data_IF_954491663669
#
_entry.id   IF_954491663669
#
_cell.length_a   1.000
_cell.length_b   1.000
_cell.length_c   1.000
_cell.angle_alpha   90.00
_cell.angle_beta   90.00
_cell.angle_gamma   90.00
#
_symmetry.space_group_name_H-M   'P 1'
#
loop_
_entity.id
_entity.type
_entity.pdbx_description
1 polymer ?
#
# COMPACT_ATOMS: atom_id res chain seq x y z
N UNK A 1 -8.85 15.66 17.11
CA UNK A 1 -8.44 14.39 17.31
C UNK A 1 -7.93 13.87 16.23
N UNK A 2 -6.89 13.38 16.41
CA UNK A 2 -6.13 12.53 15.54
C UNK A 2 -6.27 10.91 15.73
N UNK A 3 -6.65 10.68 14.37
CA UNK A 3 -7.21 9.61 13.92
C UNK A 3 -6.32 8.45 13.87
N UNK A 4 -4.66 8.74 13.65
CA UNK A 4 -3.85 7.34 13.68
C UNK A 4 -2.58 8.02 14.28
N UNK A 5 -2.70 7.50 15.70
CA UNK A 5 -1.71 7.18 16.95
C UNK A 5 -1.30 5.80 16.19
N UNK A 6 -0.01 5.02 15.27
CA UNK A 6 -0.32 4.04 15.58
C UNK A 6 0.88 3.72 16.63
N UNK A 7 0.49 3.14 17.62
CA UNK A 7 0.83 2.61 19.09
C UNK A 7 2.45 2.46 19.02
N UNK A 8 3.59 3.27 19.49
CA UNK A 8 4.90 2.78 18.89
C UNK A 8 4.99 1.37 19.96
N UNK A 9 5.36 -0.07 19.49
CA UNK A 9 6.00 -1.24 20.38
C UNK A 9 6.60 -0.33 21.80
N UNK A 10 6.39 -0.68 22.76
CA UNK A 10 7.35 -0.13 23.93
C UNK A 10 8.56 -0.66 23.50
N UNK A 11 9.14 0.76 23.55
CA UNK A 11 11.14 0.65 23.20
C UNK A 11 11.52 0.08 24.94
N UNK A 12 11.63 -1.04 25.09
CA UNK A 12 12.28 -2.11 25.99
C UNK A 12 13.81 -1.41 25.98
N UNK A 13 14.41 -0.80 26.87
CA UNK A 13 15.80 -0.51 27.10
C UNK A 13 16.77 -1.68 26.59
N UNK A 14 17.61 -2.40 26.60
CA UNK A 14 18.50 -3.27 26.78
C UNK A 14 19.10 -3.20 28.30
N UNK A 15 18.39 -4.24 29.22
CA UNK A 15 19.30 -3.93 30.13
C UNK A 15 20.79 -4.50 30.27
N UNK A 16 21.71 -3.76 29.60
CA UNK A 16 23.52 -3.99 29.94
C UNK A 16 23.19 -4.16 31.34
N UNK A 17 24.01 -5.52 31.78
CA UNK A 17 24.68 -6.07 32.61
C UNK A 17 24.24 -7.27 33.20
N UNK A 18 23.92 -8.64 32.57
CA UNK A 18 23.93 -9.98 32.94
C UNK A 18 25.14 -10.95 32.41
N UNK A 19 25.54 -11.68 32.93
CA UNK A 19 26.51 -12.60 32.68
C UNK A 19 25.88 -13.77 31.62
N UNK A 20 25.69 -13.27 30.09
CA UNK A 20 25.67 -13.73 29.29
C UNK A 20 26.02 -15.45 28.98
N UNK A 21 24.89 -16.60 29.22
CA UNK A 21 25.92 -17.98 28.97
C UNK A 21 26.33 -17.85 27.78
N UNK A 22 27.54 -19.16 28.00
CA UNK A 22 28.16 -19.32 26.82
C UNK A 22 27.29 -19.81 25.28
N UNK A 23 25.74 -20.73 25.57
CA UNK A 23 25.02 -20.93 24.52
C UNK A 23 24.17 -19.78 24.27
N UNK A 24 23.93 -19.08 25.17
CA UNK A 24 23.62 -17.35 24.79
C UNK A 24 24.08 -16.29 23.34
N UNK A 25 25.66 -16.23 24.39
CA UNK A 25 26.22 -15.79 22.97
C UNK A 25 26.69 -16.39 21.56
N UNK A 26 26.72 -17.93 21.94
CA UNK A 26 26.74 -18.40 20.30
C UNK A 26 25.04 -18.24 19.46
N UNK A 27 24.27 -18.32 20.14
CA UNK A 27 23.33 -18.12 19.63
C UNK A 27 22.99 -16.49 18.98
N UNK A 28 23.53 -15.81 19.61
CA UNK A 28 23.55 -14.02 19.59
C UNK A 28 24.47 -13.98 18.60
N UNK A 29 25.47 -14.49 18.23
CA UNK A 29 26.54 -14.52 17.30
C UNK A 29 26.20 -14.39 15.86
N UNK A 30 25.15 -15.57 15.62
CA UNK A 30 25.03 -16.23 14.44
C UNK A 30 23.67 -15.25 14.08
N UNK A 31 22.85 -15.20 15.09
CA UNK A 31 21.74 -14.29 14.67
C UNK A 31 22.65 -12.63 14.07
N UNK A 32 23.63 -12.35 14.73
CA UNK A 32 24.21 -11.46 14.21
C UNK A 32 24.89 -11.04 13.20
N UNK A 33 25.72 -12.29 12.57
CA UNK A 33 26.19 -12.18 11.50
C UNK A 33 25.20 -12.45 10.48
N UNK A 34 23.80 -12.58 10.85
CA UNK A 34 22.92 -12.44 9.42
C UNK A 34 22.97 -10.70 9.05
N UNK A 35 22.94 -9.63 10.50
CA UNK A 35 22.41 -8.41 10.30
C UNK A 35 20.91 -8.31 10.16
N UNK A 36 20.71 -7.23 8.81
CA UNK A 36 19.24 -7.16 8.84
C UNK A 36 18.39 -8.02 8.03
N UNK A 37 19.29 -9.58 7.63
CA UNK A 37 18.59 -10.13 6.82
C UNK A 37 18.27 -11.21 8.49
N UNK A 38 16.82 -11.29 8.83
CA UNK A 38 16.23 -12.08 9.74
C UNK A 38 16.23 -13.65 9.37
N UNK A 39 17.01 -14.73 10.45
CA UNK A 39 17.61 -15.74 10.25
C UNK A 39 15.89 -16.61 10.55
N UNK A 40 15.57 -17.78 10.33
CA UNK A 40 14.67 -18.66 10.26
C UNK A 40 15.13 -19.39 11.55
N UNK A 41 14.16 -20.52 12.08
CA UNK A 41 14.64 -20.66 13.65
C UNK A 41 15.02 -22.35 13.11
N UNK A 42 14.92 -22.96 12.58
CA UNK A 42 15.49 -23.93 11.89
C UNK A 42 16.92 -23.98 11.21
N UNK A 43 16.98 -22.90 10.46
CA UNK A 43 18.23 -22.79 10.17
C UNK A 43 19.43 -21.90 11.19
N UNK A 44 18.76 -21.17 12.36
CA UNK A 44 19.49 -20.49 13.17
C UNK A 44 19.33 -21.71 14.45
N UNK A 45 19.24 -22.69 14.74
CA UNK A 45 19.26 -23.83 15.23
C UNK A 45 20.42 -25.20 14.41
N UNK A 46 20.20 -24.85 13.48
CA UNK A 46 21.14 -25.40 12.69
C UNK A 46 22.74 -25.35 12.65
N UNK A 47 22.71 -23.84 12.87
CA UNK A 47 24.06 -23.02 12.59
C UNK A 47 24.64 -22.80 13.68
N UNK A 48 23.98 -22.93 14.83
CA UNK A 48 24.11 -22.81 16.28
C UNK A 48 24.38 -24.06 16.96
N UNK A 49 24.34 -25.35 16.29
CA UNK A 49 24.33 -26.74 16.94
C UNK A 49 24.26 -27.17 18.33
N UNK A 50 23.78 -26.52 18.32
CA UNK A 50 23.11 -26.55 20.10
C UNK A 50 22.21 -27.35 20.42
N UNK A 51 21.80 -28.42 21.38
CA UNK A 51 20.52 -29.29 21.61
C UNK A 51 19.35 -28.61 21.74
N UNK A 52 18.49 -28.92 21.58
CA UNK A 52 17.25 -28.53 21.43
C UNK A 52 16.26 -28.16 22.65
N UNK A 53 16.66 -28.84 24.12
CA UNK A 53 16.17 -27.72 25.30
C UNK A 53 17.30 -26.52 25.53
N UNK A 54 18.56 -26.47 25.30
CA UNK A 54 19.32 -25.63 25.14
C UNK A 54 19.22 -24.64 24.55
N UNK A 55 19.08 -24.88 23.34
CA UNK A 55 18.28 -23.76 22.10
C UNK A 55 17.34 -22.68 22.33
N UNK A 56 16.50 -23.71 22.94
CA UNK A 56 15.01 -23.19 23.64
C UNK A 56 15.06 -22.39 24.62
N UNK A 57 16.18 -22.62 25.32
CA UNK A 57 15.99 -21.97 26.84
C UNK A 57 17.07 -20.51 26.55
N UNK A 58 17.61 -20.75 25.67
CA UNK A 58 19.05 -19.54 25.12
C UNK A 58 18.13 -18.45 24.57
N UNK A 59 17.41 -19.15 23.27
CA UNK A 59 15.73 -18.09 22.57
C UNK A 59 14.93 -17.31 23.58
N UNK A 60 14.98 -17.83 24.48
CA UNK A 60 13.75 -17.28 25.49
C UNK A 60 14.40 -16.33 26.49
N UNK A 61 16.04 -16.55 27.13
CA UNK A 61 16.30 -15.54 27.49
C UNK A 61 16.85 -14.68 26.76
N UNK A 62 17.42 -14.39 25.38
CA UNK A 62 17.18 -13.62 24.54
C UNK A 62 16.56 -12.66 24.24
N UNK A 63 15.72 -12.86 23.63
CA UNK A 63 13.67 -12.36 23.66
C UNK A 63 13.87 -11.59 25.11
N UNK A 64 13.99 -12.49 26.30
CA UNK A 64 13.62 -11.54 27.60
C UNK A 64 14.58 -10.68 28.08
N UNK A 65 15.30 -10.87 27.53
CA UNK A 65 16.66 -9.86 27.83
C UNK A 65 16.45 -8.65 27.06
N UNK A 66 15.75 -8.60 25.63
CA UNK A 66 15.40 -7.66 24.56
C UNK A 66 16.93 -7.65 23.87
N UNK A 67 17.65 -8.75 23.59
CA UNK A 67 19.03 -8.76 22.59
C UNK A 67 18.25 -9.08 21.20
N UNK A 68 17.22 -10.02 21.13
CA UNK A 68 16.70 -10.27 20.04
C UNK A 68 15.70 -9.90 19.89
N UNK A 69 14.87 -9.87 18.93
CA UNK A 69 13.20 -9.98 18.54
C UNK A 69 12.94 -10.76 17.49
N UNK A 70 11.68 -11.30 18.21
CA UNK A 70 10.78 -12.19 16.38
C UNK A 70 10.00 -11.53 15.81
N UNK A 71 10.57 -11.29 14.52
CA UNK A 71 10.25 -10.90 13.39
C UNK A 71 8.99 -11.58 12.16
N UNK A 72 8.08 -11.17 11.49
CA UNK A 72 7.08 -12.15 11.24
C UNK A 72 7.90 -11.88 9.56
N UNK A 73 7.72 -12.98 8.74
CA UNK A 73 8.17 -12.88 7.42
C UNK A 73 6.94 -12.93 6.36
N UNK A 74 6.96 -11.92 6.31
CA UNK A 74 5.62 -11.68 4.71
C UNK A 74 5.29 -12.81 3.87
N UNK A 75 6.22 -13.52 2.96
CA UNK A 75 5.98 -14.06 3.01
C UNK A 75 6.00 -15.81 2.74
N UNK A 76 6.62 -15.85 4.32
CA UNK A 76 7.11 -17.09 4.56
C UNK A 76 5.93 -17.25 5.97
N UNK A 77 4.09 -17.30 5.67
CA UNK A 77 3.62 -17.04 6.88
C UNK A 77 3.39 -18.02 7.94
N UNK A 78 3.82 -17.99 9.38
CA UNK A 78 4.01 -19.03 10.52
C UNK A 78 4.98 -19.65 10.67
N UNK A 79 6.02 -18.88 10.29
CA UNK A 79 7.04 -19.30 10.74
C UNK A 79 8.12 -17.97 11.33
N UNK A 80 8.74 -18.76 12.53
CA UNK A 80 9.25 -17.73 13.29
C UNK A 80 10.73 -17.33 12.75
N UNK A 81 11.30 -15.89 12.94
CA UNK A 81 12.54 -15.66 12.18
C UNK A 81 12.93 -14.98 13.33
N UNK A 82 14.03 -14.68 13.34
CA UNK A 82 14.76 -13.69 14.74
C UNK A 82 15.61 -13.19 14.31
N UNK A 83 15.98 -11.36 14.79
CA UNK A 83 16.85 -10.84 14.21
C UNK A 83 17.44 -10.25 15.53
N UNK A 84 18.77 -9.43 15.97
CA UNK A 84 19.17 -8.66 16.43
C UNK A 84 18.64 -7.40 17.06
N UNK A 85 18.24 -7.23 18.05
CA UNK A 85 17.67 -5.70 18.34
C UNK A 85 18.46 -4.76 18.09
N UNK A 86 19.97 -4.43 18.11
CA UNK A 86 20.50 -3.51 16.96
C UNK A 86 19.79 -3.49 15.68
N UNK A 87 19.44 -4.39 14.83
CA UNK A 87 19.53 -4.38 13.37
C UNK A 87 17.83 -3.84 13.19
N UNK A 88 17.10 -2.86 12.01
CA UNK A 88 16.25 -3.44 11.86
C UNK A 88 15.93 -4.52 10.69
N UNK A 89 14.96 -5.41 11.02
CA UNK A 89 14.59 -5.89 9.46
C UNK A 89 14.30 -5.41 8.16
N UNK A 90 15.19 -6.05 6.82
CA UNK A 90 15.14 -5.67 5.65
C UNK A 90 13.67 -5.49 5.19
N UNK A 91 13.26 -4.81 4.46
CA UNK A 91 11.67 -4.55 3.84
C UNK A 91 11.03 -5.56 3.05
N UNK A 92 12.04 -6.29 2.41
CA UNK A 92 11.66 -7.43 2.54
C UNK A 92 11.38 -8.96 3.17
N UNK A 93 11.73 -8.94 4.43
CA UNK A 93 10.64 -9.57 5.41
C UNK A 93 9.61 -8.80 5.54
N UNK A 94 9.91 -7.44 6.16
CA UNK A 94 8.91 -6.74 6.99
C UNK A 94 7.33 -6.98 5.97
N UNK A 95 8.02 -6.41 4.43
CA UNK A 95 6.78 -5.98 3.20
C UNK A 95 6.77 -4.50 3.50
N UNK A 96 7.67 -4.06 4.28
CA UNK A 96 8.04 -2.17 4.11
C UNK A 96 6.39 -1.85 5.39
N UNK A 97 6.27 -0.49 5.19
CA UNK A 97 5.74 0.21 6.26
C UNK A 97 3.72 0.11 5.45
N UNK A 98 3.46 -1.36 4.77
CA UNK A 98 2.40 -1.09 4.71
C UNK A 98 1.95 -2.54 5.25
N UNK A 99 2.82 -3.40 5.87
CA UNK A 99 2.52 -4.48 6.74
C UNK A 99 2.59 -4.24 8.59
N UNK A 100 1.64 -5.16 9.21
CA UNK A 100 1.80 -5.08 10.21
C UNK A 100 2.06 -6.43 10.86
N UNK A 101 2.71 -6.62 11.82
CA UNK A 101 2.75 -8.17 12.01
C UNK A 101 2.94 -9.38 10.89
N UNK A 102 3.56 -8.88 10.06
CA UNK A 102 3.43 -10.19 8.74
C UNK A 102 1.92 -9.73 8.08
N UNK A 103 1.13 -9.22 8.05
CA UNK A 103 -0.40 -8.82 7.41
C UNK A 103 -0.16 -7.40 6.74
N UNK A 104 -1.01 -7.68 5.51
CA UNK A 104 -1.40 -5.95 5.41
C UNK A 104 -2.60 -5.21 6.22
N UNK A 105 -1.57 -3.90 6.77
CA UNK A 105 -2.30 -2.96 7.70
C UNK A 105 -3.36 -2.79 7.02
N UNK A 106 -4.50 -3.25 6.64
CA UNK A 106 -5.92 -2.67 6.17
C UNK A 106 -6.32 -1.31 6.37
N UNK A 107 -6.62 -1.34 8.35
CA UNK A 107 -6.84 0.32 9.13
C UNK A 107 -5.92 1.25 8.35
N UNK A 108 -4.70 0.54 8.53
CA UNK A 108 -3.92 2.13 8.21
C UNK A 108 -4.20 2.24 6.97
N UNK A 109 -4.46 1.72 5.81
CA UNK A 109 -4.28 1.94 4.31
C UNK A 109 -5.51 3.17 4.31
N UNK A 110 -6.57 2.23 5.05
CA UNK A 110 -8.35 2.64 4.55
C UNK A 110 -7.83 4.28 5.45
N UNK A 111 -7.60 4.43 6.59
CA UNK A 111 -7.32 5.45 6.93
C UNK A 111 -6.35 6.82 6.36
N UNK A 112 -5.52 6.22 5.58
CA UNK A 112 -4.98 7.11 4.74
C UNK A 112 -5.31 7.27 3.37
N UNK A 113 -6.50 6.12 2.96
CA UNK A 113 -7.48 6.70 1.97
C UNK A 113 -7.89 7.94 2.53
N UNK A 114 -8.71 7.55 3.41
CA UNK A 114 -10.02 8.80 3.88
C UNK A 114 -8.99 10.20 4.18
N UNK A 115 -8.16 9.97 5.01
CA UNK A 115 -7.42 10.96 5.04
C UNK A 115 -6.72 12.01 3.67
N UNK A 116 -5.95 11.22 2.68
CA UNK A 116 -6.18 11.65 1.75
C UNK A 116 -7.06 12.53 0.66
N UNK A 117 -8.39 11.64 0.87
CA UNK A 117 -9.67 12.11 0.08
C UNK A 117 -10.46 13.15 0.88
N UNK A 118 -10.37 13.71 2.50
CA UNK A 118 -10.40 14.77 3.09
C UNK A 118 -9.73 15.69 2.22
N UNK A 119 -8.12 15.91 1.93
CA UNK A 119 -7.52 16.87 1.73
C UNK A 119 -7.69 17.55 0.18
N UNK A 120 -7.88 16.33 -0.44
CA UNK A 120 -8.27 16.45 -2.02
C UNK A 120 -9.59 17.20 -2.26
N UNK A 121 -10.69 16.91 -1.52
CA UNK A 121 -11.49 17.79 -1.25
C UNK A 121 -11.61 18.76 -1.09
N UNK A 122 -10.85 19.24 0.31
CA UNK A 122 -10.73 20.50 -0.10
C UNK A 122 -9.97 21.55 -0.21
N UNK A 123 -8.87 21.04 -0.71
CA UNK A 123 -7.57 21.56 -1.68
C UNK A 123 -8.89 21.83 -3.39
N UNK A 124 -9.63 21.16 -3.42
CA UNK A 124 -10.09 21.22 -5.13
C UNK A 124 -9.28 19.99 -5.93
N UNK A 125 -7.53 20.56 -5.58
CA UNK A 125 -6.82 19.83 -6.97
C UNK A 125 -5.73 19.93 -6.21
N UNK A 126 -5.07 19.04 -6.17
CA UNK A 126 -3.70 18.66 -5.31
C UNK A 126 -2.33 17.63 -5.82
N UNK A 127 -1.19 17.70 -5.77
CA UNK A 127 -0.08 16.90 -6.76
C UNK A 127 -0.20 15.89 -4.68
N UNK A 128 0.82 14.72 -5.00
CA UNK A 128 0.87 14.09 -4.06
C UNK A 128 1.68 15.05 -2.81
N UNK A 129 3.18 15.41 -3.39
CA UNK A 129 3.72 16.52 -2.51
C UNK A 129 2.76 17.29 -1.99
N UNK A 130 1.57 18.01 -2.56
CA UNK A 130 0.93 19.24 -2.01
C UNK A 130 0.30 18.29 -0.58
N UNK A 131 -0.47 17.15 -1.54
CA UNK A 131 -1.22 16.55 0.21
C UNK A 131 -0.12 16.13 1.12
N UNK A 132 1.06 15.50 0.56
CA UNK A 132 2.03 15.75 2.10
C UNK A 132 2.19 16.94 3.06
N UNK A 133 2.74 17.87 2.31
CA UNK A 133 2.99 19.21 3.19
C UNK A 133 1.07 19.57 3.43
N UNK A 134 0.49 19.37 2.97
CA UNK A 134 -0.57 19.56 4.08
C UNK A 134 -0.90 18.68 4.84
N UNK A 135 -0.46 17.72 5.20
CA UNK A 135 -0.85 16.89 5.81
C UNK A 135 0.35 16.82 7.25
N UNK A 136 1.47 16.94 6.85
CA UNK A 136 2.70 17.77 7.90
C UNK A 136 2.33 18.80 8.52
N UNK A 137 2.26 19.86 7.57
CA UNK A 137 1.39 21.43 8.38
C UNK A 137 0.35 21.25 9.64
N UNK A 138 -0.45 20.38 9.28
CA UNK A 138 -1.47 20.21 9.90
C UNK A 138 -1.69 19.08 11.32
N UNK A 139 -0.69 18.49 11.05
CA UNK A 139 -0.20 17.21 12.21
C UNK A 139 -1.23 16.04 12.12
N UNK A 140 -1.55 15.99 10.47
CA UNK A 140 -2.18 14.90 10.49
C UNK A 140 -1.68 13.60 10.29
N UNK A 141 -0.58 13.82 9.69
CA UNK A 141 0.18 12.35 9.80
C UNK A 141 0.93 12.22 10.68
N UNK A 142 1.89 11.32 11.20
CA UNK A 142 2.99 10.98 12.17
C UNK A 142 4.15 11.20 10.88
N UNK A 143 5.32 11.47 11.45
CA UNK A 143 6.76 11.47 10.99
C UNK A 143 6.94 10.21 10.22
N UNK A 144 6.41 9.24 10.13
CA UNK A 144 6.33 7.90 9.79
C UNK A 144 6.29 7.20 8.21
N UNK A 145 5.19 8.69 7.61
CA UNK A 145 4.65 8.53 6.42
C UNK A 145 5.35 9.40 4.96
N UNK A 146 5.67 8.90 4.03
CA UNK A 146 6.48 9.26 2.78
C UNK A 146 6.09 10.17 2.05
N UNK A 147 6.36 11.08 1.53
CA UNK A 147 5.34 11.45 -0.04
C UNK A 147 5.40 10.30 -0.85
N UNK A 148 6.18 9.42 -1.26
CA UNK A 148 5.92 8.32 -1.91
C UNK A 148 5.13 7.06 -1.26
N UNK A 149 5.02 6.89 -0.31
CA UNK A 149 3.62 6.05 0.34
C UNK A 149 2.62 7.29 -0.02
N UNK A 150 1.91 8.75 -0.05
CA UNK A 150 1.09 9.24 -0.01
C UNK A 150 0.81 8.91 -1.73
N UNK A 151 1.85 9.14 -2.10
CA UNK A 151 1.83 8.72 -4.22
C UNK A 151 1.04 7.20 -4.59
N UNK A 152 1.68 6.29 -3.48
CA UNK A 152 1.26 5.28 -4.10
C UNK A 152 -0.32 4.57 -3.62
N UNK A 153 -1.02 5.74 -2.15
CA UNK A 153 -2.23 5.52 -1.99
C UNK A 153 -3.33 6.37 -3.18
N UNK A 154 -2.32 7.25 -3.40
CA UNK A 154 -3.55 8.47 -4.35
C UNK A 154 -3.31 7.47 -5.74
N UNK A 155 -2.17 6.84 -6.22
CA UNK A 155 -2.50 5.97 -7.43
C UNK A 155 -3.80 4.39 -7.17
N UNK A 156 -3.80 3.77 -5.95
CA UNK A 156 -5.06 3.05 -5.08
C UNK A 156 -5.98 3.60 -5.60
N UNK A 157 -6.46 4.76 -5.14
CA UNK A 157 -7.14 5.65 -5.43
C UNK A 157 -7.85 5.93 -6.55
N UNK A 158 -7.38 6.04 -7.38
CA UNK A 158 -7.49 6.19 -8.72
C UNK A 158 -7.67 5.04 -9.27
N UNK A 159 -7.26 3.93 -9.01
CA UNK A 159 -7.87 2.85 -9.81
C UNK A 159 -9.28 2.27 -8.90
N UNK A 160 -9.65 2.42 -7.74
CA UNK A 160 -10.64 2.59 -7.21
C UNK A 160 -11.90 3.75 -7.27
N UNK A 161 -11.62 4.46 -8.51
CA UNK A 161 -12.53 5.30 -9.00
C UNK A 161 -12.66 6.48 -7.96
N UNK A 162 -12.22 6.44 -7.03
CA UNK A 162 -12.29 7.79 -5.88
C UNK A 162 -12.25 9.15 -6.46
N UNK A 163 -10.53 8.77 -6.71
CA UNK A 163 -10.32 10.23 -7.47
C UNK A 163 -10.02 10.08 -8.91
N UNK A 164 -9.36 11.09 -10.01
CA UNK A 164 -9.20 11.11 -10.87
C UNK A 164 -7.83 12.17 -11.19
N UNK A 165 -6.92 11.01 -12.14
CA UNK A 165 -5.48 12.01 -11.97
C UNK A 165 -5.37 13.02 -13.32
N UNK A 166 -5.01 14.25 -13.41
CA UNK A 166 -5.25 14.96 -14.31
C UNK A 166 -3.71 16.02 -14.13
N UNK A 167 -3.42 16.10 -15.93
CA UNK A 167 -2.16 17.59 -15.46
C UNK A 167 -2.61 18.49 -15.45
N UNK A 168 -1.50 19.39 -15.08
CA UNK A 168 -2.12 20.34 -14.89
C UNK A 168 -2.30 21.54 -15.59
N UNK A 169 -3.12 22.71 -15.79
CA UNK A 169 -3.10 23.09 -16.85
C UNK A 169 -2.37 25.02 -16.27
N UNK A 170 -2.49 25.28 -15.07
CA UNK A 170 -2.04 26.09 -14.75
C UNK A 170 -2.87 27.53 -14.71
N UNK A 171 -3.82 26.93 -14.87
CA UNK A 171 -5.16 28.22 -14.66
C UNK A 171 -6.31 27.48 -14.06
N UNK A 172 -7.00 28.51 -13.22
CA UNK A 172 -8.54 28.79 -12.60
C UNK A 172 -7.99 27.97 -11.01
N UNK A 173 -8.31 26.42 -10.61
CA UNK A 173 -8.27 25.55 -9.80
C UNK A 173 -6.47 25.64 -9.70
N UNK A 174 -6.11 25.37 -11.21
CA UNK A 174 -4.36 24.76 -10.67
C UNK A 174 -3.37 25.99 -10.70
N UNK A 175 -4.12 26.70 -10.59
CA UNK A 175 -3.41 28.05 -10.88
C UNK A 175 -1.35 28.17 -9.89
N UNK A 176 -1.55 27.26 -8.63
CA UNK A 176 -0.86 26.89 -7.80
C UNK A 176 0.19 26.09 -7.89
N UNK A 177 -0.12 24.91 -9.36
CA UNK A 177 0.39 23.75 -9.60
C UNK A 177 1.25 24.32 -11.23
N UNK A 178 2.13 23.85 -11.39
CA UNK A 178 3.29 24.09 -12.59
C UNK A 178 2.15 23.20 -13.66
N UNK A 179 2.45 23.87 -15.25
CA UNK A 179 2.26 23.27 -15.92
C UNK A 179 2.33 22.14 -16.42
N UNK A 180 1.50 20.89 -16.64
CA UNK A 180 2.08 19.88 -16.96
C UNK A 180 2.26 18.13 -16.16
N UNK A 181 1.96 18.91 -14.41
CA UNK A 181 2.51 18.29 -13.08
C UNK A 181 1.28 17.27 -13.23
N UNK A 182 1.70 16.51 -12.76
CA UNK A 182 0.39 14.82 -12.44
C UNK A 182 -0.36 15.47 -11.10
N UNK A 183 -1.60 15.62 -10.82
CA UNK A 183 -2.62 16.29 -10.13
C UNK A 183 -3.61 15.43 -9.47
N UNK A 184 -4.87 15.43 -8.70
CA UNK A 184 -5.55 14.33 -8.26
C UNK A 184 -6.64 15.41 -7.56
N UNK A 185 -7.92 15.24 -8.42
CA UNK A 185 -8.93 15.57 -8.47
C UNK A 185 -10.21 14.69 -7.72
N UNK A 186 -10.98 15.09 -6.56
CA UNK A 186 -12.10 13.61 -6.50
C UNK A 186 -13.14 14.27 -7.50
N UNK A 187 -13.54 12.80 -7.67
CA UNK A 187 -14.76 12.63 -8.60
C UNK A 187 -15.92 12.63 -7.35
N UNK A 188 -16.92 13.74 -7.54
CA UNK A 188 -18.25 13.80 -7.14
C UNK A 188 -19.10 12.75 -8.00
N UNK A 189 -19.93 11.75 -7.85
CA UNK A 189 -20.13 10.66 -8.17
C UNK A 189 -20.86 10.52 -9.18
N UNK A 190 -21.22 11.81 -10.15
CA UNK A 190 -21.92 11.98 -11.33
C UNK A 190 -20.47 11.98 -12.56
N UNK A 191 -19.63 11.46 -12.08
CA UNK A 191 -18.16 11.31 -12.84
C UNK A 191 -17.87 9.99 -12.75
N UNK A 192 -18.23 9.23 -11.96
CA UNK A 192 -18.23 7.67 -11.80
C UNK A 192 -18.69 7.14 -12.44
N UNK A 193 -19.85 7.62 -13.05
CA UNK A 193 -20.77 6.79 -14.09
C UNK A 193 -19.38 7.08 -15.34
N UNK A 194 -18.67 5.74 -15.85
CA UNK A 194 -18.20 5.70 -16.85
C UNK A 194 -18.18 6.87 -18.11
N UNK A 195 -17.43 7.45 -19.07
CA UNK A 195 -17.53 8.20 -19.74
C UNK A 195 -18.78 8.37 -19.98
N UNK A 196 -19.30 9.79 -20.26
CA UNK A 196 -20.44 9.98 -20.75
C UNK A 196 -20.78 9.84 -22.27
N UNK A 197 -20.28 8.50 -22.44
CA UNK A 197 -20.57 7.93 -23.46
C UNK A 197 -22.44 8.09 -23.83
N UNK A 198 -21.52 9.11 -25.37
CA UNK A 198 -23.01 9.77 -25.93
C UNK A 198 -24.17 8.53 -26.31
N UNK A 199 -25.26 8.87 -25.92
CA UNK A 199 -26.60 7.72 -26.28
C UNK A 199 -26.13 6.76 -27.48
N UNK A 200 -25.31 7.27 -28.17
CA UNK A 200 -24.74 5.84 -28.84
C UNK A 200 -23.77 4.62 -28.75
N UNK A 201 -23.46 5.31 -27.55
CA UNK A 201 -22.83 3.64 -27.24
C UNK A 201 -23.55 3.00 -26.73
N UNK A 202 -24.87 3.05 -26.57
CA UNK A 202 -25.89 2.54 -25.70
C UNK A 202 -26.12 1.64 -26.87
N UNK A 203 -26.36 1.57 -28.13
CA UNK A 203 -27.02 1.14 -29.39
C UNK A 203 -25.89 0.08 -29.84
N UNK A 204 -26.21 -0.83 -30.77
CA UNK A 204 -25.11 -1.72 -31.09
C UNK A 204 -24.49 -0.69 -32.50
N UNK A 205 -25.29 0.60 -32.84
CA UNK A 205 -24.82 0.84 -34.39
C UNK A 205 -23.88 1.60 -33.53
N UNK A 206 -23.18 2.16 -32.62
CA UNK A 206 -22.37 3.41 -32.02
C UNK A 206 -21.06 2.62 -31.96
N UNK A 207 -20.75 1.14 -32.00
CA UNK A 207 -19.53 0.88 -31.75
C UNK A 207 -19.51 -0.20 -33.27
N UNK A 208 -20.56 0.04 -34.34
CA UNK A 208 -20.27 -0.80 -35.81
C UNK A 208 -19.57 -0.33 -36.62
N UNK A 209 -18.72 -1.05 -37.25
CA UNK A 209 -17.66 -0.83 -37.88
C UNK A 209 -18.01 -0.54 -39.52
N UNK A 210 -19.30 -1.24 -39.53
CA UNK A 210 -20.32 -1.09 -40.86
C UNK A 210 -20.99 0.23 -40.67
N UNK A 211 -20.78 0.94 -40.06
CA UNK A 211 -22.13 2.09 -39.84
C UNK A 211 -21.97 3.47 -41.14
N UNK A 212 -21.44 3.22 -41.71
CA UNK A 212 -20.92 4.09 -42.97
C UNK A 212 -21.54 3.44 -43.88
N UNK A 213 -21.53 1.97 -43.88
CA UNK A 213 -22.55 1.49 -45.54
C UNK A 213 -23.59 0.68 -45.01
N UNK A 214 -24.27 1.13 -43.77
CA UNK A 214 -25.34 0.99 -43.39
C UNK A 214 -26.64 2.13 -44.08
N UNK A 215 -27.70 1.56 -44.88
CA UNK A 215 -28.77 2.58 -45.29
C UNK A 215 -29.95 1.58 -45.49
N UNK A 216 -30.90 2.59 -45.68
CA UNK A 216 -32.22 2.11 -45.03
C UNK A 216 -32.52 1.24 -45.73
N UNK A 217 -32.26 1.03 -47.32
CA UNK A 217 -32.61 0.05 -48.47
C UNK A 217 -31.56 -0.71 -48.99
N UNK A 218 -30.10 -0.42 -48.31
CA UNK A 218 -28.86 -0.97 -48.59
C UNK A 218 -28.91 -3.01 -48.53
N UNK A 219 -27.69 -3.49 -48.74
CA UNK A 219 -27.48 -5.07 -48.75
C UNK A 219 -27.42 -4.88 -47.04
N UNK A 220 -26.66 -3.96 -45.77
CA UNK A 220 -26.55 -3.35 -45.15
C UNK A 220 -27.56 -2.22 -44.33
N UNK A 221 -28.52 -2.76 -43.55
CA UNK A 221 -29.35 -2.07 -43.17
C UNK A 221 -30.13 -2.58 -42.12
N UNK A 222 -30.34 -1.49 -41.16
CA UNK A 222 -30.90 -1.76 -39.91
C UNK A 222 -32.25 -3.08 -39.64
N UNK A 223 -33.03 -2.78 -40.78
CA UNK A 223 -34.09 -3.53 -40.91
C UNK A 223 -33.33 -4.83 -40.92
N UNK A 224 -31.91 -5.56 -41.71
CA UNK A 224 -31.62 -7.10 -41.83
C UNK A 224 -30.49 -7.07 -40.46
N UNK A 225 -30.56 -6.03 -39.56
CA UNK A 225 -29.13 -6.29 -38.89
C UNK A 225 -29.53 -7.10 -37.93
N UNK A 226 -28.60 -7.76 -37.37
CA UNK A 226 -29.23 -9.40 -35.95
C UNK A 226 -28.73 -8.48 -35.25
N UNK A 227 -27.97 -7.59 -34.98
CA UNK A 227 -27.32 -6.95 -33.61
C UNK A 227 -28.25 -5.75 -33.08
N UNK A 228 -28.76 -5.43 -34.48
CA UNK A 228 -30.12 -4.60 -33.71
C UNK A 228 -31.41 -4.62 -33.38
N UNK A 229 -31.72 -5.95 -34.10
CA UNK A 229 -33.28 -6.77 -34.07
C UNK A 229 -32.94 -6.85 -32.70
N UNK A 230 -32.12 -7.81 -32.22
CA UNK A 230 -31.31 -8.49 -30.76
C UNK A 230 -31.53 -7.26 -29.42
N UNK A 231 -30.72 -6.35 -29.75
CA UNK A 231 -31.38 -5.37 -29.35
C UNK A 231 -32.49 -4.32 -29.23
N UNK A 232 -33.29 -4.74 -29.62
CA UNK A 232 -34.88 -4.36 -29.71
C UNK A 232 -36.30 -5.08 -28.98
N UNK A 233 -35.32 -6.44 -29.09
CA UNK A 233 -36.22 -7.62 -28.66
C UNK A 233 -35.60 -7.99 -26.82
N UNK A 234 -37.09 -6.95 -26.50
CA UNK A 234 -36.53 -6.68 -24.65
C UNK A 234 -38.22 -7.84 -24.32
#
# INVERSE_FOLDING_TARGET
MSLLQKRKAPETKPKTGGNIAESDRIVLNVIKSKREMAIFVKDLKQEAGLPDPTFNKSIKNLLTSGLVKEVAHVQLKGRKHYIAAEFEPSQEITGGSWYSKGELDQDFINGLKDLCLRIIRKLKVATADGVYDFSVKNGLINIDCTSQQISEILKSMVLDNKIIEVKSTGLGEYHSIPIGNLCYRYTTGDSAQGLKTGAMVSIPCGVCPRIRECTPDGLISPTTCVYYTKWLDF
#
